data_IF_880746949219
#
_entry.id   IF_880746949219
#
_cell.length_a   1.000
_cell.length_b   1.000
_cell.length_c   1.000
_cell.angle_alpha   90.00
_cell.angle_beta   90.00
_cell.angle_gamma   90.00
#
_symmetry.space_group_name_H-M   'P 1'
#
loop_
_entity.id
_entity.type
_entity.pdbx_description
1 polymer ?
#
# COMPACT_ATOMS: atom_id res chain seq x y z
N UNK A 1 -16.76 8.72 -36.24
CA UNK A 1 -16.19 8.99 -34.74
C UNK A 1 -15.68 7.52 -34.66
N UNK A 2 -14.47 7.32 -35.23
CA UNK A 2 -14.21 5.90 -35.00
C UNK A 2 -13.54 5.18 -34.40
N UNK A 3 -14.43 4.18 -33.64
CA UNK A 3 -14.03 3.55 -32.23
C UNK A 3 -13.15 2.82 -32.69
N UNK A 4 -11.72 2.96 -32.14
CA UNK A 4 -10.57 1.54 -31.69
C UNK A 4 -11.65 0.10 -31.62
N UNK A 5 -11.71 -0.70 -32.65
CA UNK A 5 -12.24 -1.85 -32.23
C UNK A 5 -11.67 -3.13 -31.38
N UNK A 6 -10.50 -2.72 -31.06
CA UNK A 6 -10.08 -3.39 -29.73
C UNK A 6 -9.38 -2.43 -28.92
N UNK A 7 -9.03 -2.77 -27.52
CA UNK A 7 -7.57 -2.24 -26.93
C UNK A 7 -6.12 -2.09 -27.39
N UNK A 8 -5.75 -3.78 -27.74
CA UNK A 8 -4.95 -4.14 -28.78
C UNK A 8 -4.64 -3.46 -29.60
N UNK A 9 -5.22 -2.91 -30.64
CA UNK A 9 -5.44 -1.75 -31.72
C UNK A 9 -4.58 -0.32 -31.00
N UNK A 10 -5.59 -0.09 -30.35
CA UNK A 10 -5.22 1.27 -29.48
C UNK A 10 -3.53 1.16 -29.02
N UNK A 11 -3.35 0.13 -27.95
CA UNK A 11 -1.77 -0.03 -28.21
C UNK A 11 -0.58 -0.14 -29.27
N UNK A 12 -1.25 -0.52 -30.24
CA UNK A 12 -0.20 -1.20 -31.04
C UNK A 12 -0.15 0.62 -31.89
N UNK A 13 -1.16 1.35 -32.10
CA UNK A 13 -1.08 3.12 -31.93
C UNK A 13 -0.21 3.67 -30.86
N UNK A 14 0.21 3.71 -29.85
CA UNK A 14 0.79 4.55 -29.17
C UNK A 14 2.33 3.64 -29.02
N UNK A 15 2.70 2.20 -29.14
CA UNK A 15 3.89 1.80 -29.88
C UNK A 15 4.09 2.27 -31.08
N UNK A 16 3.12 2.32 -31.86
CA UNK A 16 3.97 2.83 -33.40
C UNK A 16 4.34 4.24 -32.86
N UNK A 17 3.56 5.56 -31.94
CA UNK A 17 3.85 6.50 -31.21
C UNK A 17 5.35 6.96 -30.59
N UNK A 18 5.45 5.92 -29.89
CA UNK A 18 7.16 5.63 -29.09
C UNK A 18 8.11 5.06 -30.29
N UNK A 19 7.80 4.03 -30.77
CA UNK A 19 9.12 4.05 -32.23
C UNK A 19 9.55 5.66 -32.95
N UNK A 20 8.18 6.22 -33.58
CA UNK A 20 8.79 7.21 -34.59
C UNK A 20 9.03 8.20 -33.37
N UNK A 21 9.19 7.69 -31.98
CA UNK A 21 9.69 9.18 -31.19
C UNK A 21 11.61 8.63 -31.22
N UNK A 22 11.41 7.69 -31.01
CA UNK A 22 12.99 7.18 -30.98
C UNK A 22 13.68 7.17 -32.34
N UNK A 23 12.80 7.36 -33.39
CA UNK A 23 13.56 7.64 -34.69
C UNK A 23 14.01 9.00 -34.88
N UNK A 24 12.93 9.53 -34.66
CA UNK A 24 13.50 11.46 -34.27
C UNK A 24 14.01 11.68 -33.39
N UNK A 25 14.64 10.95 -32.25
CA UNK A 25 15.62 11.38 -31.66
C UNK A 25 16.95 10.79 -32.10
N UNK A 26 16.97 9.16 -32.88
CA UNK A 26 17.69 9.21 -33.47
C UNK A 26 18.78 9.79 -34.64
N UNK A 27 17.69 10.74 -35.51
CA UNK A 27 17.65 11.82 -36.16
C UNK A 27 18.34 13.12 -35.62
N UNK A 28 18.42 12.95 -34.58
CA UNK A 28 18.79 14.25 -34.09
C UNK A 28 17.80 15.23 -33.67
N UNK A 29 16.19 14.96 -34.53
CA UNK A 29 15.25 16.27 -33.94
C UNK A 29 14.64 15.60 -33.03
N UNK A 30 15.38 16.26 -31.67
CA UNK A 30 14.58 16.35 -30.12
C UNK A 30 13.04 16.83 -29.79
N UNK A 31 13.02 17.63 -30.96
CA UNK A 31 11.82 18.46 -30.76
C UNK A 31 10.58 17.63 -30.79
N UNK A 32 10.78 16.86 -32.29
CA UNK A 32 10.30 15.67 -32.83
C UNK A 32 9.98 14.23 -31.64
N UNK A 33 10.76 14.30 -31.15
CA UNK A 33 11.04 13.19 -30.36
C UNK A 33 9.51 13.39 -28.89
N UNK A 34 10.88 14.43 -28.88
CA UNK A 34 9.63 15.03 -27.38
C UNK A 34 7.97 15.03 -27.46
N UNK A 35 8.02 15.64 -28.82
CA UNK A 35 6.23 15.55 -29.71
C UNK A 35 5.45 14.45 -28.74
N UNK A 36 6.33 13.21 -29.81
CA UNK A 36 5.64 11.69 -30.16
C UNK A 36 5.64 11.21 -28.61
N UNK A 37 6.48 11.55 -27.89
CA UNK A 37 6.73 10.71 -26.51
C UNK A 37 5.36 11.43 -25.70
N UNK A 38 5.11 12.83 -25.75
CA UNK A 38 3.84 13.04 -24.96
C UNK A 38 2.97 12.87 -25.70
N UNK A 39 2.58 12.46 -26.83
CA UNK A 39 1.21 11.63 -27.68
C UNK A 39 1.12 10.46 -27.03
N UNK A 40 2.31 9.82 -27.07
CA UNK A 40 2.31 8.09 -26.73
C UNK A 40 1.82 8.45 -24.95
N UNK A 41 2.39 8.96 -24.67
CA UNK A 41 2.08 8.91 -23.10
C UNK A 41 1.08 9.19 -22.59
N UNK A 42 0.42 10.53 -23.57
CA UNK A 42 -1.73 10.64 -23.39
C UNK A 42 -2.23 9.64 -23.65
N UNK A 43 -1.75 8.64 -24.88
CA UNK A 43 -2.95 7.81 -25.64
C UNK A 43 -3.03 6.47 -24.99
N UNK A 44 -1.23 6.57 -23.95
CA UNK A 44 -1.27 5.16 -22.64
C UNK A 44 -2.16 5.73 -21.85
N UNK A 45 -2.31 6.46 -21.68
CA UNK A 45 -3.20 7.66 -19.96
C UNK A 45 -4.50 7.13 -20.53
N UNK A 46 -4.93 6.96 -21.70
CA UNK A 46 -6.34 7.15 -21.92
C UNK A 46 -6.66 5.52 -22.05
N UNK A 47 -5.81 4.84 -23.02
CA UNK A 47 -6.06 3.76 -23.15
C UNK A 47 -6.12 3.13 -21.83
N UNK A 48 -5.23 3.64 -20.61
CA UNK A 48 -5.54 2.46 -19.39
C UNK A 48 -6.97 2.75 -18.58
N UNK A 49 -7.15 4.17 -18.56
CA UNK A 49 -8.30 4.36 -18.06
C UNK A 49 -9.60 3.94 -19.21
N UNK A 50 -9.43 3.24 -20.02
CA UNK A 50 -10.31 2.81 -20.76
C UNK A 50 -10.29 1.41 -20.00
N UNK A 51 -9.07 0.32 -20.34
CA UNK A 51 -9.11 -1.02 -19.73
C UNK A 51 -9.50 -1.46 -18.46
N UNK A 52 -9.19 0.03 -17.73
CA UNK A 52 -9.53 -0.08 -16.29
C UNK A 52 -11.48 0.18 -16.20
N UNK A 53 -12.11 0.82 -16.47
CA UNK A 53 -13.52 0.48 -17.04
C UNK A 53 -13.79 -1.04 -17.52
N UNK A 54 -13.40 -0.94 -18.55
CA UNK A 54 -13.31 -2.53 -18.94
C UNK A 54 -12.70 -3.62 -18.00
N UNK A 55 -12.51 -3.85 -16.69
CA UNK A 55 -11.68 -4.45 -15.73
C UNK A 55 -10.14 -5.13 -15.88
N UNK A 56 -9.80 -5.29 -17.06
CA UNK A 56 -8.51 -5.22 -17.78
C UNK A 56 -7.85 -4.55 -17.20
N UNK A 57 -7.11 -5.32 -15.59
CA UNK A 57 -6.00 -4.54 -14.87
C UNK A 57 -4.84 -4.61 -15.09
N UNK A 58 -5.07 -5.82 -16.12
CA UNK A 58 -3.04 -6.21 -16.26
C UNK A 58 -3.03 -5.40 -16.81
N UNK A 59 -3.43 -4.85 -18.05
CA UNK A 59 -3.69 -4.23 -19.35
C UNK A 59 -3.34 -2.98 -18.87
N UNK A 60 -4.05 -2.06 -17.98
CA UNK A 60 -4.36 -1.02 -17.23
C UNK A 60 -2.36 -0.75 -16.58
N UNK A 61 -2.28 -1.62 -15.64
CA UNK A 61 -1.61 -1.17 -15.32
C UNK A 61 -0.23 -1.03 -15.89
N UNK A 62 0.24 -2.00 -17.09
CA UNK A 62 0.92 -1.95 -18.17
C UNK A 62 1.17 -0.29 -18.91
N UNK A 63 -0.16 -0.40 -18.83
CA UNK A 63 -0.35 0.98 -20.12
C UNK A 63 0.28 2.81 -19.35
N UNK A 64 -0.48 2.04 -17.73
CA UNK A 64 -0.25 3.67 -16.89
C UNK A 64 1.19 3.34 -16.33
N UNK A 65 2.08 2.38 -16.70
CA UNK A 65 3.41 2.52 -16.31
C UNK A 65 4.40 2.70 -17.41
N UNK A 66 4.11 2.78 -18.79
CA UNK A 66 4.18 3.15 -19.99
C UNK A 66 3.98 4.73 -20.03
N UNK A 67 3.11 5.15 -19.23
CA UNK A 67 2.36 6.77 -19.02
C UNK A 67 3.31 7.06 -18.60
N UNK A 68 4.00 6.45 -17.36
CA UNK A 68 4.68 7.05 -16.06
C UNK A 68 6.21 7.63 -16.91
N UNK A 69 6.56 6.45 -16.96
CA UNK A 69 7.88 6.27 -18.08
C UNK A 69 8.23 7.75 -18.96
N UNK A 70 7.02 7.97 -19.83
CA UNK A 70 7.70 9.16 -20.85
C UNK A 70 6.60 10.47 -20.68
N UNK A 71 6.62 10.44 -19.21
CA UNK A 71 6.63 12.14 -18.43
C UNK A 71 4.72 12.52 -18.11
N UNK A 72 4.53 11.22 -17.39
CA UNK A 72 2.68 11.54 -17.15
C UNK A 72 3.25 11.06 -15.19
N UNK A 73 3.46 11.62 -14.76
CA UNK A 73 3.35 11.86 -13.10
C UNK A 73 1.86 11.22 -12.44
N UNK A 74 0.75 11.66 -12.67
CA UNK A 74 -0.14 11.66 -12.57
C UNK A 74 -0.53 10.03 -13.21
N UNK A 75 0.33 9.13 -13.93
CA UNK A 75 -0.19 8.03 -13.74
C UNK A 75 0.46 6.96 -12.84
N UNK A 76 1.37 7.01 -12.22
CA UNK A 76 2.12 7.22 -11.35
C UNK A 76 1.33 7.44 -10.32
N UNK A 77 0.46 7.94 -9.87
CA UNK A 77 -0.79 8.19 -8.78
C UNK A 77 -1.42 7.47 -8.72
N UNK A 78 -2.13 6.91 -10.46
CA UNK A 78 -3.24 6.15 -10.80
C UNK A 78 -2.78 4.52 -10.18
N UNK A 79 -1.53 4.54 -10.36
CA UNK A 79 -1.06 2.73 -9.77
C UNK A 79 -0.89 2.78 -8.83
N UNK A 80 -0.42 3.84 -7.83
CA UNK A 80 -0.07 3.59 -6.51
C UNK A 80 -1.27 3.46 -5.71
N UNK A 81 -2.47 4.62 -6.65
CA UNK A 81 -4.13 4.11 -5.75
C UNK A 81 -4.48 2.96 -6.16
N UNK A 82 -4.16 1.86 -7.66
CA UNK A 82 -4.76 0.70 -7.96
C UNK A 82 -4.03 -0.58 -6.74
N UNK A 83 -2.45 -0.19 -6.74
CA UNK A 83 -1.69 -1.12 -5.62
C UNK A 83 -2.26 -1.22 -3.48
N UNK A 84 -2.58 0.42 -3.74
CA UNK A 84 -3.35 0.81 -2.14
C UNK A 84 -5.31 -0.19 -1.90
N UNK A 85 -5.57 -0.22 -3.41
CA UNK A 85 -7.02 -0.37 -3.06
C UNK A 85 -6.95 -2.21 -3.33
N UNK A 86 -6.08 -2.64 -4.25
CA UNK A 86 -6.10 -3.91 -4.14
C UNK A 86 -7.11 -4.40 -5.35
N UNK A 87 -7.47 -3.48 -6.11
CA UNK A 87 -8.62 -3.34 -7.46
C UNK A 87 -7.70 -3.95 -8.31
N UNK A 88 -8.37 -5.30 -8.95
CA UNK A 88 -7.77 -6.40 -9.81
C UNK A 88 -6.20 -6.86 -9.60
N UNK A 89 -5.44 -6.01 -9.33
CA UNK A 89 -4.62 -6.46 -8.61
C UNK A 89 -4.11 -7.07 -6.71
N UNK A 90 -3.40 -7.70 -6.66
CA UNK A 90 -2.83 -8.03 -5.25
C UNK A 90 -2.45 -6.27 -4.38
N UNK A 91 -3.40 -5.93 -3.76
CA UNK A 91 -2.80 -4.86 -2.49
C UNK A 91 -1.45 -5.21 -1.97
N UNK A 92 -0.54 -4.36 -2.18
CA UNK A 92 0.92 -4.07 -1.94
C UNK A 92 1.33 -2.61 -1.52
N UNK A 93 1.63 -2.72 -0.69
CA UNK A 93 1.54 -1.50 0.59
C UNK A 93 2.68 -0.71 0.21
N UNK A 94 3.90 -1.32 -0.42
CA UNK A 94 5.22 -0.89 -0.83
C UNK A 94 5.39 -0.74 -1.75
N UNK A 95 4.83 -0.86 -3.06
CA UNK A 95 4.32 -0.91 -4.21
C UNK A 95 3.65 0.56 -4.56
N UNK A 96 2.82 0.68 -3.59
CA UNK A 96 1.63 1.79 -3.68
C UNK A 96 2.57 2.85 -3.01
N UNK A 97 3.21 2.99 -2.21
CA UNK A 97 4.46 3.83 -2.00
C UNK A 97 5.30 3.94 -3.12
N UNK A 98 6.23 3.57 -2.94
CA UNK A 98 6.94 3.50 -4.35
C UNK A 98 6.36 4.66 -5.50
N UNK A 99 5.28 4.15 -6.16
CA UNK A 99 4.52 5.04 -7.14
C UNK A 99 4.29 6.31 -6.87
N UNK A 100 3.53 6.14 -5.67
CA UNK A 100 3.27 7.68 -4.94
C UNK A 100 4.67 8.36 -4.90
N UNK A 101 5.69 7.67 -4.51
CA UNK A 101 6.82 8.78 -4.40
C UNK A 101 7.63 9.12 -6.10
N UNK A 102 7.31 8.42 -6.49
CA UNK A 102 7.72 8.31 -8.35
C UNK A 102 6.94 9.83 -8.79
N UNK A 103 5.56 9.39 -8.60
CA UNK A 103 4.64 10.75 -9.13
C UNK A 103 5.20 12.02 -8.21
N UNK A 104 5.51 11.74 -7.58
CA UNK A 104 5.77 13.17 -6.79
C UNK A 104 7.20 13.64 -6.95
N UNK A 105 7.90 13.18 -7.15
CA UNK A 105 9.56 13.02 -8.27
C UNK A 105 9.29 13.77 -9.21
N UNK A 106 8.33 12.89 -10.40
CA UNK A 106 7.55 13.53 -11.26
C UNK A 106 7.37 15.05 -11.66
N UNK A 107 6.99 15.61 -10.52
CA UNK A 107 6.64 17.09 -10.18
C UNK A 107 4.84 16.91 -9.91
N UNK A 108 4.13 15.65 -9.69
CA UNK A 108 2.91 15.50 -9.14
C UNK A 108 2.37 16.11 -7.37
N UNK A 109 2.72 17.10 -6.89
CA UNK A 109 2.97 17.78 -5.37
C UNK A 109 1.50 16.68 -4.76
N UNK A 110 0.29 16.31 -5.46
CA UNK A 110 -0.94 15.72 -4.70
C UNK A 110 -0.79 14.11 -4.92
N UNK A 111 1.10 13.69 -5.54
CA UNK A 111 1.17 12.47 -4.83
C UNK A 111 2.16 12.42 -3.53
N UNK A 112 2.36 13.85 -3.22
CA UNK A 112 2.86 13.59 -1.58
C UNK A 112 2.14 13.94 -0.58
N UNK A 113 1.16 14.44 -0.89
CA UNK A 113 0.39 14.58 0.47
C UNK A 113 -0.51 13.45 -0.16
N UNK A 114 -0.93 12.28 -0.95
CA UNK A 114 -1.16 11.03 -0.95
C UNK A 114 -0.64 10.09 -0.11
N UNK A 115 0.57 10.19 -0.96
CA UNK A 115 1.75 9.40 0.26
C UNK A 115 1.51 9.75 2.06
N UNK A 116 1.26 10.66 2.09
CA UNK A 116 1.25 10.96 3.56
C UNK A 116 0.44 10.67 3.97
N UNK A 117 -0.75 10.72 3.56
CA UNK A 117 -2.39 10.41 4.33
C UNK A 117 -1.92 8.45 4.09
N UNK A 118 -1.45 8.21 3.30
CA UNK A 118 -1.65 6.29 2.63
C UNK A 118 -0.53 5.78 3.86
N UNK A 119 0.89 6.85 4.25
CA UNK A 119 1.86 6.14 5.45
C UNK A 119 0.89 6.49 6.74
N UNK A 120 0.38 7.19 7.46
CA UNK A 120 -0.89 7.90 8.14
C UNK A 120 -1.65 6.80 8.71
N UNK A 121 -2.09 6.35 7.67
CA UNK A 121 -3.18 4.81 7.76
C UNK A 121 -2.83 3.63 7.84
N UNK A 122 -2.01 3.37 7.25
CA UNK A 122 -0.93 2.20 7.44
C UNK A 122 -0.53 2.18 9.08
N UNK A 123 0.25 3.60 9.22
CA UNK A 123 1.06 3.31 10.99
C UNK A 123 -0.26 3.53 11.71
N UNK A 124 -1.51 3.80 11.73
CA UNK A 124 -2.49 4.04 12.54
C UNK A 124 -3.02 2.42 12.94
N UNK A 125 -2.94 2.05 11.49
CA UNK A 125 -3.33 0.23 11.68
C UNK A 125 -2.57 -0.88 12.44
N UNK A 126 -1.13 -0.72 12.09
CA UNK A 126 0.09 -1.35 13.01
C UNK A 126 0.45 -0.64 14.39
N UNK A 127 -0.14 0.40 14.71
CA UNK A 127 -0.09 0.85 15.84
C UNK A 127 -1.28 0.48 16.85
N UNK A 128 -2.39 -0.02 15.73
CA UNK A 128 -3.54 -0.11 16.77
C UNK A 128 -3.45 -1.58 16.83
N UNK A 129 -2.73 -2.27 16.34
CA UNK A 129 -2.44 -3.88 16.77
C UNK A 129 -1.24 -4.15 17.59
N UNK A 130 -0.83 -3.38 17.78
CA UNK A 130 0.33 -3.28 18.66
C UNK A 130 -0.27 -2.95 19.77
N UNK A 131 -0.64 -1.67 20.24
CA UNK A 131 -1.42 -1.24 21.33
C UNK A 131 -2.40 -2.50 22.01
N UNK A 132 -3.39 -3.33 20.88
CA UNK A 132 -3.71 -4.00 21.45
C UNK A 132 -3.23 -5.56 22.20
N UNK A 133 -1.97 -5.75 21.07
CA UNK A 133 -1.13 -7.07 22.16
C UNK A 133 -0.43 -6.83 23.29
N UNK A 134 -0.29 -5.34 23.07
CA UNK A 134 0.50 -4.93 24.24
C UNK A 134 -0.59 -4.81 25.42
N UNK A 135 -2.04 -4.23 24.98
CA UNK A 135 -2.97 -4.25 26.50
C UNK A 135 -3.11 -5.89 26.76
N UNK A 136 -2.98 -7.12 25.92
CA UNK A 136 -3.35 -8.15 26.35
C UNK A 136 -2.72 -8.80 27.21
N UNK A 137 -1.29 -8.48 26.64
CA UNK A 137 -0.19 -8.87 27.74
C UNK A 137 -0.39 -8.50 28.89
N UNK A 138 -0.52 -7.48 29.19
CA UNK A 138 -0.44 -6.43 30.56
C UNK A 138 -1.35 -7.31 31.67
N UNK A 139 -2.94 -7.12 30.77
CA UNK A 139 -3.93 -7.95 31.43
C UNK A 139 -3.57 -9.17 31.69
N UNK A 140 -3.10 -9.77 30.59
CA UNK A 140 -2.96 -11.70 31.31
C UNK A 140 -1.69 -11.24 32.82
N UNK A 141 -0.66 -10.35 32.40
CA UNK A 141 0.20 -10.11 33.65
C UNK A 141 -0.65 -10.48 34.78
N UNK A 142 -1.18 -9.20 34.98
CA UNK A 142 -1.92 -8.63 35.95
C UNK A 142 -2.50 -9.68 36.42
N UNK A 143 -3.79 -10.23 35.91
CA UNK A 143 -4.02 -11.92 36.16
C UNK A 143 -2.91 -13.10 36.75
N UNK A 144 -2.59 -12.93 36.48
CA UNK A 144 -1.20 -14.02 36.63
C UNK A 144 -0.71 -13.96 38.32
N UNK A 145 -0.40 -12.33 38.32
CA UNK A 145 -0.24 -11.84 39.64
C UNK A 145 -0.84 -11.85 40.48
N UNK A 146 -1.91 -11.60 40.38
CA UNK A 146 -2.99 -11.59 41.39
C UNK A 146 -3.43 -13.23 41.59
N UNK A 147 -3.58 -14.32 40.84
CA UNK A 147 -3.82 -15.47 41.02
C UNK A 147 -2.41 -16.11 41.73
N UNK A 148 -1.46 -15.49 41.88
CA UNK A 148 -0.03 -15.99 42.38
C UNK A 148 -0.44 -15.86 44.28
N UNK A 149 -0.91 -14.67 44.13
CA UNK A 149 -0.84 -13.56 45.65
C UNK A 149 -2.23 -13.82 45.77
N UNK A 150 -3.15 -15.00 45.65
CA UNK A 150 -4.33 -15.89 46.42
C UNK A 150 -3.69 -17.01 46.42
N UNK A 151 -2.95 -17.52 45.70
CA UNK A 151 -2.58 -18.98 46.20
C UNK A 151 -1.63 -19.00 47.09
N UNK A 152 -0.77 -17.73 47.78
CA UNK A 152 0.41 -17.80 48.91
C UNK A 152 -0.58 -17.61 49.58
N UNK A 153 -1.51 -16.49 49.75
CA UNK A 153 -2.45 -16.44 50.93
C UNK A 153 -2.78 -17.42 50.92
N UNK A 154 -3.70 -18.46 50.39
CA UNK A 154 -4.59 -19.49 50.59
C UNK A 154 -3.62 -20.54 51.16
N UNK A 155 -2.01 -21.15 51.11
CA UNK A 155 -1.38 -21.64 51.67
C UNK A 155 -0.76 -20.62 53.25
N UNK A 156 -0.69 -19.85 53.42
CA UNK A 156 -0.36 -19.17 54.59
C UNK A 156 -1.63 -19.13 55.28
N UNK A 157 -2.38 -18.91 55.06
CA UNK A 157 -3.97 -19.47 56.09
C UNK A 157 -3.99 -20.77 56.62
N UNK A 158 -3.99 -21.41 55.36
CA UNK A 158 -3.97 -23.05 55.90
C UNK A 158 -2.69 -23.33 57.05
N UNK A 159 -1.69 -22.68 56.68
CA UNK A 159 -0.66 -22.73 57.86
C UNK A 159 -1.15 -22.24 59.80
N UNK A 160 -1.43 -21.38 59.43
CA UNK A 160 -2.05 -20.78 60.59
C UNK A 160 -2.89 -21.64 61.17
N UNK A 161 -4.12 -22.02 60.34
CA UNK A 161 -5.24 -22.89 60.88
C UNK A 161 -4.23 -24.09 61.80
N UNK A 162 -3.44 -24.94 61.03
CA UNK A 162 -3.02 -25.99 61.33
C UNK A 162 -1.96 -25.95 62.25
N UNK A 163 -1.65 -24.52 62.61
CA UNK A 163 -0.56 -24.13 63.74
C UNK A 163 -1.62 -24.01 65.27
N UNK A 164 -2.71 -23.38 64.94
CA UNK A 164 -3.55 -23.06 66.18
C UNK A 164 -4.43 -24.35 66.42
N UNK A 165 -4.51 -25.32 65.32
CA UNK A 165 -4.77 -26.71 65.98
C UNK A 165 -3.78 -27.71 66.89
N UNK A 166 -2.62 -27.25 66.99
CA UNK A 166 -1.65 -27.99 67.60
C UNK A 166 -0.92 -27.14 68.98
N UNK A 167 -1.71 -25.84 69.24
CA UNK A 167 -1.36 -25.21 70.81
C UNK A 167 -2.66 -25.30 71.29
N UNK A 168 -3.29 -26.19 71.70
CA UNK A 168 -4.63 -25.93 72.29
C UNK A 168 -4.17 -26.10 73.96
N UNK A 169 -2.68 -26.33 74.68
CA UNK A 169 -2.04 -26.79 75.87
C UNK A 169 -0.84 -26.01 75.76
N UNK A 170 -0.67 -24.61 76.31
CA UNK A 170 0.58 -24.14 77.27
C UNK A 170 0.05 -23.20 78.24
N UNK A 171 -0.49 -23.65 79.46
CA UNK A 171 -0.22 -23.11 80.63
C UNK A 171 0.69 -23.05 81.51
#
# INVERSE_FOLDING_TARGET
MDSYESLEEAVIGADALFISAYDAHENGDKQMASEYLKKASKLYFDIAIEAQKQGDYDTAVECYKQSGNTGFPVAYFILGYIYESGKGVEQDITKAMEYYQEAGEGGYAEAYTALGIFIQKVLHVVLKKIILKLKNIYKKRLIWEMLMLKKCLTFLNNKTKNKAKRQPYAK
#
